data_IF_724087222985
#
_entry.id   IF_724087222985
#
_cell.length_a   1.000
_cell.length_b   1.000
_cell.length_c   1.000
_cell.angle_alpha   90.00
_cell.angle_beta   90.00
_cell.angle_gamma   90.00
#
_symmetry.space_group_name_H-M   'P 1'
#
loop_
_entity.id
_entity.type
_entity.pdbx_description
1 polymer ?
#
# COMPACT_ATOMS: atom_id res chain seq x y z
N UNK A 1 -16.84 -15.46 -9.69
CA UNK A 1 -16.55 -14.46 -11.31
C UNK A 1 -18.39 -14.07 -11.36
N UNK A 2 -18.39 -12.71 -11.72
CA UNK A 2 -19.66 -11.67 -12.08
C UNK A 2 -19.42 -11.82 -13.71
N UNK A 3 -17.79 -11.99 -14.36
CA UNK A 3 -18.27 -11.57 -15.75
C UNK A 3 -16.59 -12.22 -15.95
N UNK A 4 -16.94 -12.80 -17.50
CA UNK A 4 -15.89 -13.31 -18.12
C UNK A 4 -15.83 -12.17 -19.56
N UNK A 5 -15.05 -11.33 -19.77
CA UNK A 5 -14.94 -10.05 -21.04
C UNK A 5 -14.27 -10.99 -22.04
N UNK A 6 -13.04 -11.92 -21.53
CA UNK A 6 -12.14 -12.51 -22.65
C UNK A 6 -13.00 -14.16 -23.04
N UNK A 7 -12.72 -14.95 -24.46
CA UNK A 7 -13.07 -16.11 -24.72
C UNK A 7 -11.18 -16.80 -25.12
N UNK A 8 -11.78 -17.62 -25.16
CA UNK A 8 -10.62 -18.49 -26.31
C UNK A 8 -10.43 -17.63 -27.52
N UNK A 9 -8.83 -17.52 -28.03
CA UNK A 9 -8.84 -17.07 -29.58
C UNK A 9 -8.75 -15.14 -29.18
N UNK A 10 -9.52 -14.55 -28.31
CA UNK A 10 -9.17 -13.65 -28.45
C UNK A 10 -8.20 -12.71 -28.03
N UNK A 11 -7.94 -11.93 -29.61
CA UNK A 11 -6.90 -11.14 -28.95
C UNK A 11 -7.43 -9.72 -27.60
N UNK A 12 -6.21 -9.79 -26.76
CA UNK A 12 -6.06 -8.69 -25.77
C UNK A 12 -5.04 -8.00 -25.43
N UNK A 13 -4.90 -6.63 -24.86
CA UNK A 13 -3.72 -6.02 -24.67
C UNK A 13 -3.65 -5.95 -23.03
N UNK A 14 -2.45 -5.95 -23.01
CA UNK A 14 -2.10 -5.57 -21.56
C UNK A 14 -2.33 -4.53 -20.82
N UNK A 15 -3.09 -4.62 -19.64
CA UNK A 15 -4.21 -4.33 -18.92
C UNK A 15 -5.33 -4.19 -19.08
N UNK A 16 -6.00 -4.99 -20.13
CA UNK A 16 -7.41 -5.06 -20.50
C UNK A 16 -7.98 -6.58 -19.66
N UNK A 17 -8.80 -5.58 -19.06
CA UNK A 17 -9.65 -6.28 -18.43
C UNK A 17 -10.41 -7.86 -19.03
N UNK A 18 -9.72 -8.93 -18.24
CA UNK A 18 -10.30 -10.43 -18.64
C UNK A 18 -11.31 -11.03 -17.75
N UNK A 19 -11.56 -10.76 -16.33
CA UNK A 19 -12.40 -11.55 -15.54
C UNK A 19 -12.34 -10.61 -14.44
N UNK A 20 -14.32 -10.24 -14.07
CA UNK A 20 -14.35 -9.10 -13.22
C UNK A 20 -15.18 -10.38 -11.52
N UNK A 21 -14.50 -9.92 -10.95
CA UNK A 21 -15.40 -10.86 -9.80
C UNK A 21 -16.69 -10.42 -9.00
N UNK A 22 -17.10 -10.55 -8.15
CA UNK A 22 -18.07 -9.76 -7.30
C UNK A 22 -17.53 -8.61 -6.59
N UNK A 23 -17.41 -7.17 -6.24
CA UNK A 23 -17.04 -6.59 -6.14
C UNK A 23 -17.59 -6.02 -4.58
N UNK A 24 -18.95 -6.67 -4.39
CA UNK A 24 -19.82 -5.74 -3.43
C UNK A 24 -19.11 -6.12 -2.02
N UNK A 25 -18.36 -7.10 -1.41
CA UNK A 25 -17.77 -7.13 0.04
C UNK A 25 -16.21 -5.66 -0.05
N UNK A 26 -15.85 -5.90 -1.27
CA UNK A 26 -14.58 -5.09 -1.53
C UNK A 26 -14.58 -3.67 -1.81
N UNK A 27 -16.44 -2.96 -2.40
CA UNK A 27 -16.38 -1.92 -2.20
C UNK A 27 -17.05 -1.36 -1.02
N UNK A 28 -17.93 -2.31 0.01
CA UNK A 28 -18.30 -2.13 1.28
C UNK A 28 -16.86 -1.41 2.17
N UNK A 29 -15.94 -3.04 1.99
CA UNK A 29 -14.53 -2.48 2.92
C UNK A 29 -14.10 -1.27 2.26
N UNK A 30 -13.91 -0.65 1.51
CA UNK A 30 -13.39 0.34 0.80
C UNK A 30 -14.51 1.70 1.87
N UNK A 31 -15.48 1.72 1.00
CA UNK A 31 -16.28 2.57 1.75
C UNK A 31 -16.29 3.00 3.44
N UNK A 32 -16.21 1.52 4.25
CA UNK A 32 -15.99 1.69 5.36
C UNK A 32 -14.32 2.29 5.91
N UNK A 33 -13.80 1.79 5.61
CA UNK A 33 -12.44 2.60 5.20
C UNK A 33 -12.25 3.52 4.96
N UNK A 34 -12.34 4.32 3.98
CA UNK A 34 -12.81 5.88 3.58
C UNK A 34 -13.18 6.84 4.88
N UNK A 35 -14.21 6.22 5.58
CA UNK A 35 -15.36 6.73 6.61
C UNK A 35 -14.56 6.98 7.97
N UNK A 36 -13.54 5.57 8.09
CA UNK A 36 -12.71 5.43 9.34
C UNK A 36 -11.66 6.70 9.14
N UNK A 37 -11.13 6.64 8.08
CA UNK A 37 -10.06 8.02 7.57
C UNK A 37 -11.05 8.96 7.86
N UNK A 38 -11.91 9.36 7.49
CA UNK A 38 -12.32 10.40 8.06
C UNK A 38 -12.73 11.24 9.28
N UNK A 39 -13.28 10.01 10.35
CA UNK A 39 -13.22 9.84 11.89
C UNK A 39 -11.95 10.36 11.99
N UNK A 40 -10.71 9.26 11.89
CA UNK A 40 -9.76 9.56 12.11
C UNK A 40 -8.95 10.90 12.21
N UNK A 41 -9.18 11.62 11.31
CA UNK A 41 -8.87 13.27 10.65
C UNK A 41 -10.12 13.97 11.62
N UNK A 42 -11.06 13.87 12.24
CA UNK A 42 -12.44 14.57 12.68
C UNK A 42 -11.39 14.72 14.11
N UNK A 43 -11.37 13.92 14.65
CA UNK A 43 -10.51 13.33 15.69
C UNK A 43 -9.01 14.54 16.02
N UNK A 44 -8.49 14.13 15.02
CA UNK A 44 -6.78 14.43 15.18
C UNK A 44 -7.12 15.87 15.09
N UNK A 45 -7.85 16.89 14.14
CA UNK A 45 -7.93 17.68 13.94
C UNK A 45 -8.89 18.55 15.43
N UNK A 46 -9.50 17.76 16.07
CA UNK A 46 -10.25 18.11 17.14
C UNK A 46 -8.87 18.05 18.67
N UNK A 47 -8.37 17.59 18.50
CA UNK A 47 -7.05 17.22 19.50
C UNK A 47 -6.16 18.56 19.39
N UNK A 48 -6.05 19.06 17.91
CA UNK A 48 -4.92 20.05 17.43
C UNK A 48 -5.54 21.85 17.81
N UNK A 49 -7.29 21.78 17.66
CA UNK A 49 -7.64 22.89 18.01
C UNK A 49 -8.03 22.78 19.56
N UNK A 50 -8.03 21.82 20.43
CA UNK A 50 -7.72 21.70 21.80
C UNK A 50 -6.32 22.31 22.49
N UNK A 51 -5.41 21.60 21.00
CA UNK A 51 -4.38 22.28 21.71
C UNK A 51 -4.02 24.49 21.95
N UNK A 52 -4.82 24.65 21.14
CA UNK A 52 -4.39 26.30 20.46
C UNK A 52 -5.45 26.97 21.45
N UNK A 53 -6.96 26.07 22.12
CA UNK A 53 -7.52 26.57 23.58
C UNK A 53 -6.22 26.15 24.77
N UNK A 54 -5.96 25.20 24.97
CA UNK A 54 -5.14 25.15 26.41
C UNK A 54 -3.93 25.88 25.93
N UNK A 55 -3.08 26.43 25.02
CA UNK A 55 -2.53 27.75 24.78
C UNK A 55 -2.73 28.88 25.05
N UNK A 56 -3.55 29.14 24.69
CA UNK A 56 -4.65 30.69 24.89
C UNK A 56 -4.58 30.59 26.54
N UNK A 57 -5.28 29.42 27.13
CA UNK A 57 -5.60 29.46 28.45
C UNK A 57 -4.23 30.18 29.42
N UNK A 58 -3.01 29.37 28.67
CA UNK A 58 -1.46 29.70 29.06
C UNK A 58 -1.59 31.02 28.93
N UNK A 59 -1.75 31.75 28.29
CA UNK A 59 -1.67 32.83 28.24
C UNK A 59 -2.54 33.92 29.01
N UNK A 60 -3.69 33.84 29.26
CA UNK A 60 -4.73 33.80 30.52
C UNK A 60 -4.08 33.86 31.82
N UNK A 61 -3.75 32.31 32.32
CA UNK A 61 -2.68 32.65 33.25
C UNK A 61 -1.53 33.09 33.51
N UNK A 62 -1.04 33.19 32.50
CA UNK A 62 0.46 34.06 32.68
C UNK A 62 0.03 35.57 32.92
N UNK A 63 -0.77 36.03 32.73
CA UNK A 63 -1.17 37.48 32.65
C UNK A 63 -2.21 37.94 33.92
N UNK A 64 -2.42 36.61 34.80
CA UNK A 64 -3.23 36.55 36.00
C UNK A 64 -2.00 36.27 37.09
N UNK A 65 -0.71 35.69 36.44
CA UNK A 65 0.39 35.72 37.39
C UNK A 65 1.19 36.98 37.21
N UNK A 66 1.40 37.73 36.38
CA UNK A 66 1.86 39.12 36.00
C UNK A 66 1.52 40.07 36.90
N UNK A 67 -0.27 40.08 36.98
CA UNK A 67 -1.05 41.14 37.95
C UNK A 67 -0.80 40.33 39.25
N UNK A 68 -0.62 39.68 39.94
CA UNK A 68 -0.36 38.79 41.48
C UNK A 68 1.15 39.66 41.58
N UNK A 69 2.01 39.44 40.63
CA UNK A 69 3.33 39.57 41.03
C UNK A 69 3.65 41.17 40.97
N UNK A 70 2.84 42.09 40.02
CA UNK A 70 3.15 43.44 39.92
C UNK A 70 2.29 43.86 41.45
N UNK A 71 0.88 43.45 41.62
CA UNK A 71 0.83 44.20 42.88
C UNK A 71 1.41 43.93 44.71
N UNK A 72 2.08 42.56 44.02
CA UNK A 72 3.13 41.87 45.17
C UNK A 72 4.35 43.21 45.48
N UNK A 73 4.82 43.14 44.34
CA UNK A 73 6.20 44.23 44.24
C UNK A 73 5.52 45.56 44.53
N UNK A 74 4.24 45.71 43.90
CA UNK A 74 4.20 47.14 44.78
C UNK A 74 3.77 47.45 46.41
N UNK A 75 3.18 46.54 47.21
CA UNK A 75 3.03 46.39 48.49
C UNK A 75 4.34 45.81 49.10
N UNK A 76 5.36 45.50 48.73
CA UNK A 76 6.68 45.08 49.46
C UNK A 76 7.23 46.39 50.09
N UNK A 77 7.44 47.45 49.26
CA UNK A 77 7.94 48.78 49.91
C UNK A 77 7.23 49.10 51.02
N UNK A 78 5.81 49.23 50.85
CA UNK A 78 4.66 49.85 51.91
C UNK A 78 5.20 49.09 53.04
N UNK A 79 5.12 48.03 53.02
CA UNK A 79 5.68 46.89 54.01
C UNK A 79 6.69 46.37 54.79
N UNK A 80 7.50 47.04 54.48
CA UNK A 80 9.16 47.21 54.91
C UNK A 80 9.16 48.72 55.63
N UNK A 81 8.22 49.71 55.05
CA UNK A 81 7.86 51.27 55.41
C UNK A 81 6.90 50.73 56.86
N UNK A 82 6.71 50.08 57.29
CA UNK A 82 5.13 49.57 58.11
C UNK A 82 4.28 50.59 57.89
N UNK A 83 3.62 50.68 56.39
CA UNK A 83 2.58 51.41 55.98
C UNK A 83 1.51 50.61 55.37
N UNK A 84 1.31 49.16 55.47
CA UNK A 84 0.57 48.20 55.49
C UNK A 84 0.80 47.32 56.70
N UNK A 85 -0.16 45.96 57.04
CA UNK A 85 -0.22 45.30 57.81
C UNK A 85 0.68 44.19 57.32
N UNK A 86 1.16 43.11 58.30
CA UNK A 86 2.03 41.82 57.69
C UNK A 86 0.55 40.45 57.09
N UNK A 87 -0.01 40.51 57.52
CA UNK A 87 -1.09 39.96 57.12
C UNK A 87 -1.56 40.26 55.54
N UNK A 88 -1.69 41.70 55.33
CA UNK A 88 -1.70 42.20 53.61
C UNK A 88 -0.48 42.01 52.62
N UNK A 89 0.78 42.13 53.51
CA UNK A 89 1.67 41.07 52.65
C UNK A 89 1.79 40.16 52.32
N UNK A 90 1.49 38.87 53.59
CA UNK A 90 0.98 37.57 53.11
C UNK A 90 0.52 37.37 51.92
N UNK A 91 -0.91 37.66 52.59
CA UNK A 91 -1.91 37.40 51.43
C UNK A 91 -1.87 38.20 49.67
N UNK A 92 -0.74 38.78 49.26
CA UNK A 92 -0.30 39.02 48.48
C UNK A 92 0.90 38.28 47.80
N UNK A 93 1.38 37.65 48.64
CA UNK A 93 2.30 36.90 48.68
C UNK A 93 1.48 35.46 48.01
N UNK A 94 0.62 35.11 48.96
CA UNK A 94 0.08 33.90 48.34
C UNK A 94 -0.87 33.99 47.21
N UNK A 95 -1.23 34.75 47.07
CA UNK A 95 -2.22 34.92 45.93
C UNK A 95 -0.96 34.80 44.57
N UNK A 96 0.45 35.20 44.63
CA UNK A 96 1.47 35.00 43.61
C UNK A 96 1.69 33.46 43.58
N UNK A 97 1.85 33.15 44.82
CA UNK A 97 1.49 31.49 44.84
C UNK A 97 0.92 30.46 44.27
N UNK A 98 -0.51 30.66 44.39
CA UNK A 98 -1.78 30.82 43.92
C UNK A 98 -2.08 30.79 42.23
N UNK A 99 -1.81 32.04 41.67
CA UNK A 99 -0.96 32.32 40.43
C UNK A 99 -0.62 31.68 39.58
N UNK A 100 1.17 30.80 40.54
CA UNK A 100 1.77 30.10 39.85
C UNK A 100 1.47 29.14 39.19
N UNK A 101 0.93 28.45 40.53
CA UNK A 101 0.23 26.82 40.57
C UNK A 101 -0.75 26.86 39.51
N UNK A 102 -1.24 27.96 39.52
CA UNK A 102 -2.66 28.10 38.07
C UNK A 102 -1.88 27.90 36.82
N UNK A 103 -0.68 28.73 36.62
CA UNK A 103 -0.38 28.32 35.50
C UNK A 103 0.29 27.07 35.28
N UNK A 104 1.07 26.66 36.06
CA UNK A 104 1.51 25.66 35.85
C UNK A 104 0.64 24.09 35.41
N UNK A 105 -0.67 24.36 36.31
CA UNK A 105 -1.77 23.60 35.77
C UNK A 105 -2.07 23.55 34.42
N UNK A 106 -2.09 24.64 34.01
CA UNK A 106 -2.61 24.89 32.57
C UNK A 106 -1.58 24.15 31.29
N UNK A 107 -0.49 24.60 31.80
CA UNK A 107 0.87 24.49 31.38
C UNK A 107 1.39 22.36 30.86
N UNK A 108 0.97 21.95 32.43
CA UNK A 108 0.87 20.62 32.47
C UNK A 108 -0.20 19.61 31.47
N UNK A 109 -1.58 20.79 31.41
CA UNK A 109 -2.81 19.92 30.61
C UNK A 109 -2.13 20.38 29.03
N UNK A 110 -1.15 21.30 28.54
CA UNK A 110 -0.86 21.67 27.28
C UNK A 110 -0.55 20.59 26.95
N UNK A 111 0.69 20.66 28.12
CA UNK A 111 1.79 19.28 27.51
C UNK A 111 1.09 18.04 27.53
N UNK A 112 0.41 17.88 28.18
CA UNK A 112 -0.44 16.35 27.98
C UNK A 112 -1.48 16.03 26.89
N UNK A 113 -1.87 17.26 26.30
CA UNK A 113 -2.34 17.32 24.70
C UNK A 113 -1.46 17.26 23.68
N UNK A 114 0.12 18.04 23.81
CA UNK A 114 1.03 17.97 23.17
C UNK A 114 1.71 16.57 22.85
N UNK A 115 1.55 16.06 24.03
CA UNK A 115 2.04 14.25 23.72
C UNK A 115 1.18 13.42 22.91
N UNK A 116 -0.25 13.91 22.91
CA UNK A 116 -0.88 13.05 22.07
C UNK A 116 -0.81 13.50 20.35
N UNK A 117 -0.80 14.58 20.01
CA UNK A 117 -0.24 15.09 18.78
C UNK A 117 1.02 15.52 18.04
N UNK A 118 2.25 14.61 18.98
CA UNK A 118 3.63 14.66 18.85
C UNK A 118 3.89 15.80 17.99
N UNK A 119 3.71 17.14 17.84
CA UNK A 119 3.60 18.30 17.30
C UNK A 119 4.29 18.31 15.56
N UNK A 120 3.21 17.14 14.98
CA UNK A 120 3.39 17.35 13.78
C UNK A 120 1.89 17.58 13.03
N UNK A 121 1.63 17.90 11.67
CA UNK A 121 0.99 17.86 10.60
C UNK A 121 0.11 17.23 10.76
N UNK A 122 -1.35 17.04 10.45
CA UNK A 122 -2.32 16.44 10.64
C UNK A 122 -2.36 15.11 9.58
N UNK A 123 -2.03 15.42 8.84
CA UNK A 123 -1.42 14.11 7.56
C UNK A 123 -0.37 13.03 8.20
N UNK A 124 0.37 13.82 8.88
CA UNK A 124 1.65 12.62 9.67
C UNK A 124 1.38 12.01 10.85
N UNK A 125 -0.07 12.72 11.39
CA UNK A 125 -0.12 11.70 12.84
C UNK A 125 -0.55 9.61 12.63
N UNK A 126 0.23 9.35 13.18
CA UNK A 126 0.11 7.83 13.56
C UNK A 126 -1.46 7.48 13.38
N UNK A 127 -2.56 8.10 13.62
CA UNK A 127 -3.81 7.50 13.68
C UNK A 127 -4.21 8.24 11.67
N UNK A 128 -4.19 8.82 11.74
CA UNK A 128 -4.21 9.03 10.37
C UNK A 128 -3.84 8.14 8.84
N UNK A 129 -2.47 7.68 9.26
CA UNK A 129 -1.67 7.55 8.34
C UNK A 129 -1.70 5.59 8.88
N UNK A 130 -2.49 5.37 10.15
CA UNK A 130 -3.00 4.30 9.86
C UNK A 130 -4.66 4.27 9.22
N UNK A 131 -5.07 5.04 9.56
CA UNK A 131 -6.41 4.63 8.44
C UNK A 131 -6.33 4.57 6.93
N UNK A 132 -5.15 6.10 6.90
CA UNK A 132 -4.46 5.83 5.60
C UNK A 132 -4.42 4.81 4.33
N UNK A 133 -3.85 3.82 5.72
CA UNK A 133 -3.06 2.27 5.05
C UNK A 133 -4.36 1.21 4.89
N UNK A 134 -5.01 1.28 5.80
CA UNK A 134 -6.24 0.84 5.51
C UNK A 134 -7.35 0.90 4.35
N UNK A 135 -7.57 2.33 4.02
CA UNK A 135 -7.67 2.93 2.62
C UNK A 135 -7.55 1.92 1.39
N UNK A 136 -5.60 2.43 1.36
CA UNK A 136 -5.25 2.03 0.49
C UNK A 136 -5.26 0.36 0.16
N UNK A 137 -5.57 -0.63 1.33
CA UNK A 137 -5.46 -1.42 1.64
C UNK A 137 -6.75 -2.50 1.23
N UNK A 138 -8.12 -1.60 1.59
CA UNK A 138 -9.29 -1.90 0.68
C UNK A 138 -9.26 -1.47 -0.73
N UNK A 139 -9.11 -0.35 -1.06
CA UNK A 139 -8.49 0.23 -2.54
C UNK A 139 -8.17 -0.93 -3.75
N UNK A 140 -7.03 -1.76 -2.79
CA UNK A 140 -6.22 -3.08 -3.78
C UNK A 140 -6.72 -3.57 -3.13
N UNK A 141 -7.76 -3.92 -2.60
CA UNK A 141 -8.84 -5.53 -2.44
C UNK A 141 -9.62 -5.54 -3.84
N UNK A 142 -10.43 -4.09 -3.68
CA UNK A 142 -10.98 -3.37 -4.90
C UNK A 142 -10.65 -3.44 -5.80
N UNK A 143 -9.87 -3.23 -6.79
CA UNK A 143 -8.78 -3.24 -7.67
C UNK A 143 -8.49 -4.60 -8.02
N UNK A 144 -7.93 -5.61 -7.19
CA UNK A 144 -7.93 -7.10 -7.68
C UNK A 144 -8.93 -7.67 -7.90
N UNK A 145 -10.11 -7.39 -7.87
CA UNK A 145 -11.45 -8.07 -8.19
C UNK A 145 -11.39 -7.77 -9.95
N UNK A 146 -10.80 -6.87 -10.81
CA UNK A 146 -10.63 -6.69 -12.02
C UNK A 146 -9.47 -7.50 -12.29
N UNK A 147 -9.52 -8.50 -13.15
CA UNK A 147 -8.64 -9.54 -13.21
C UNK A 147 -8.04 -9.10 -14.40
N UNK A 148 -6.69 -8.50 -15.00
CA UNK A 148 -6.35 -7.61 -16.14
C UNK A 148 -5.63 -8.49 -16.68
N UNK A 149 -5.03 -8.80 -17.80
CA UNK A 149 -4.12 -9.36 -19.00
C UNK A 149 -2.73 -8.68 -18.62
N UNK A 150 -1.56 -9.35 -18.37
CA UNK A 150 -0.11 -9.63 -17.75
C UNK A 150 0.65 -9.16 -18.96
N UNK A 151 0.28 -9.04 -20.36
CA UNK A 151 0.76 -9.47 -21.36
C UNK A 151 -0.22 -9.53 -22.99
N UNK A 152 0.19 -8.36 -23.86
CA UNK A 152 -0.31 -8.66 -24.99
C UNK A 152 -0.34 -9.71 -25.61
N UNK A 153 -1.39 -10.50 -26.14
CA UNK A 153 -1.90 -12.37 -27.09
C UNK A 153 -2.52 -11.92 -27.52
N UNK A 154 -3.12 -13.77 -27.33
CA UNK A 154 -3.97 -14.40 -27.62
C UNK A 154 -4.43 -15.09 -26.06
N UNK A 155 -5.89 -14.85 -26.03
CA UNK A 155 -6.37 -16.00 -25.01
C UNK A 155 -6.43 -17.27 -25.34
N UNK A 156 -5.89 -17.62 -24.58
CA UNK A 156 -5.84 -19.45 -24.65
C UNK A 156 -6.88 -19.76 -23.08
N UNK A 157 -7.07 -21.08 -23.35
CA UNK A 157 -7.44 -22.40 -22.16
C UNK A 157 -7.99 -21.61 -20.89
N UNK A 158 -9.12 -21.18 -21.56
CA UNK A 158 -10.16 -20.47 -20.73
C UNK A 158 -10.77 -21.67 -19.69
N UNK A 159 -10.72 -21.77 -18.55
CA UNK A 159 -11.25 -22.27 -17.55
C UNK A 159 -12.24 -21.73 -16.43
N UNK A 160 -12.37 -20.65 -16.39
CA UNK A 160 -13.02 -19.69 -15.73
C UNK A 160 -14.84 -19.70 -16.74
N UNK A 161 -15.95 -19.70 -15.82
CA UNK A 161 -16.74 -19.37 -16.46
C UNK A 161 -17.75 -18.39 -15.09
N UNK A 162 -18.84 -17.23 -15.67
CA UNK A 162 -19.41 -16.66 -14.81
C UNK A 162 -20.07 -17.70 -13.74
N UNK A 163 -20.53 -16.87 -12.71
CA UNK A 163 -21.26 -17.82 -11.72
C UNK A 163 -20.00 -18.83 -10.95
N UNK A 164 -18.10 -19.23 -11.32
CA UNK A 164 -17.64 -20.06 -10.67
C UNK A 164 -17.36 -19.16 -9.61
N UNK A 165 -16.91 -19.99 -8.70
CA UNK A 165 -16.13 -19.73 -7.22
C UNK A 165 -14.77 -19.64 -7.54
N UNK A 166 -13.48 -19.01 -7.06
CA UNK A 166 -12.27 -19.16 -8.09
C UNK A 166 -11.73 -18.50 -6.52
N UNK A 167 -10.52 -19.53 -6.10
CA UNK A 167 -9.25 -18.97 -4.91
C UNK A 167 -8.07 -18.84 -5.75
N UNK A 168 -7.10 -17.91 -4.91
CA UNK A 168 -6.39 -17.61 -5.49
C UNK A 168 -5.19 -18.60 -6.45
N UNK A 169 -5.17 -19.87 -6.66
CA UNK A 169 -4.19 -20.80 -6.47
C UNK A 169 -5.11 -21.17 -8.11
N UNK A 170 -6.59 -21.18 -8.53
CA UNK A 170 -7.10 -21.58 -9.28
C UNK A 170 -6.77 -20.69 -10.76
N UNK A 171 -6.26 -21.37 -11.43
CA UNK A 171 -5.50 -20.74 -12.74
C UNK A 171 -7.57 -20.66 -13.75
N UNK A 172 -7.45 -19.34 -14.66
CA UNK A 172 -8.39 -18.52 -14.69
C UNK A 172 -8.32 -19.10 -16.35
N UNK A 173 -7.12 -18.86 -17.25
CA UNK A 173 -7.08 -18.64 -18.25
C UNK A 173 -5.57 -18.51 -18.29
N UNK A 174 -4.93 -19.09 -19.86
CA UNK A 174 -3.71 -18.27 -20.39
C UNK A 174 -3.48 -17.36 -21.12
N UNK A 175 -2.75 -16.08 -21.52
CA UNK A 175 -2.23 -15.81 -22.42
C UNK A 175 -0.88 -15.74 -23.22
N UNK A 176 -1.40 -16.41 -24.31
CA UNK A 176 -0.05 -16.41 -25.40
C UNK A 176 0.55 -15.44 -26.27
N UNK A 177 1.72 -15.03 -25.49
CA UNK A 177 2.39 -13.44 -25.98
C UNK A 177 2.20 -13.74 -27.48
N UNK A 178 1.58 -12.19 -28.28
CA UNK A 178 1.59 -12.29 -29.88
C UNK A 178 3.18 -11.55 -30.37
N UNK A 179 4.26 -11.27 -29.41
CA UNK A 179 5.31 -11.45 -29.46
C UNK A 179 6.55 -12.29 -28.75
N UNK A 180 7.94 -11.91 -29.00
CA UNK A 180 8.52 -13.07 -27.94
C UNK A 180 8.49 -14.07 -27.63
N UNK A 181 8.08 -14.96 -28.84
CA UNK A 181 7.54 -16.23 -29.10
C UNK A 181 9.25 -17.15 -28.78
N UNK A 182 9.41 -18.50 -28.36
CA UNK A 182 10.74 -19.08 -28.18
C UNK A 182 10.10 -20.68 -29.03
N UNK A 183 10.83 -21.40 -29.49
CA UNK A 183 10.52 -22.65 -29.61
C UNK A 183 11.57 -23.47 -28.33
N UNK A 184 11.34 -24.28 -27.82
CA UNK A 184 11.46 -24.88 -27.22
C UNK A 184 12.15 -26.28 -28.19
N UNK A 185 13.16 -26.74 -28.47
CA UNK A 185 13.75 -28.09 -29.88
C UNK A 185 14.54 -29.00 -28.40
N UNK A 186 13.97 -30.54 -29.12
CA UNK A 186 14.41 -31.33 -28.29
C UNK A 186 15.42 -32.20 -29.31
N UNK A 187 16.96 -31.85 -28.70
CA UNK A 187 17.77 -32.38 -29.94
C UNK A 187 18.68 -34.28 -29.34
N UNK A 188 19.49 -34.69 -30.09
CA UNK A 188 19.89 -35.80 -29.50
C UNK A 188 21.41 -35.34 -29.31
N UNK A 189 21.83 -36.03 -27.65
CA UNK A 189 22.85 -35.68 -27.74
C UNK A 189 23.98 -35.39 -28.24
N UNK A 190 24.29 -36.05 -29.35
CA UNK A 190 25.54 -36.46 -30.50
C UNK A 190 25.23 -35.16 -31.47
N UNK A 191 23.63 -34.55 -31.58
CA UNK A 191 23.40 -33.19 -31.70
C UNK A 191 24.38 -32.12 -31.62
N UNK A 192 24.36 -32.19 -30.87
CA UNK A 192 24.38 -30.95 -29.46
C UNK A 192 25.96 -30.56 -29.10
N UNK A 193 26.64 -31.52 -29.20
CA UNK A 193 28.38 -31.53 -29.58
C UNK A 193 28.82 -30.11 -30.12
N UNK A 194 28.27 -29.90 -31.43
CA UNK A 194 28.59 -28.33 -32.20
C UNK A 194 27.49 -27.20 -31.35
N UNK A 195 26.61 -27.32 -31.28
CA UNK A 195 25.53 -26.21 -30.85
C UNK A 195 26.41 -25.06 -29.43
N UNK A 196 26.12 -23.57 -29.89
CA UNK A 196 26.54 -22.65 -28.93
C UNK A 196 25.45 -22.03 -29.39
N UNK A 197 26.02 -21.18 -28.06
CA UNK A 197 24.28 -19.91 -27.54
C UNK A 197 25.17 -18.91 -28.66
N UNK A 198 23.93 -18.25 -28.80
CA UNK A 198 24.13 -16.74 -30.09
C UNK A 198 24.39 -17.73 -31.68
N UNK A 199 24.44 -18.61 -31.50
CA UNK A 199 23.93 -19.43 -33.14
C UNK A 199 23.45 -19.38 -33.91
N UNK A 200 22.98 -18.57 -34.69
CA UNK A 200 21.69 -18.50 -36.16
C UNK A 200 20.93 -19.77 -36.20
N UNK A 201 19.75 -19.83 -36.04
CA UNK A 201 18.57 -21.06 -35.67
C UNK A 201 17.21 -20.57 -36.82
N UNK A 202 17.02 -21.55 -37.93
CA UNK A 202 15.99 -21.23 -38.59
C UNK A 202 14.81 -22.22 -38.28
N UNK A 203 13.58 -21.97 -38.31
CA UNK A 203 12.38 -22.66 -37.99
C UNK A 203 11.76 -22.56 -39.15
N UNK A 204 11.08 -23.82 -39.36
CA UNK A 204 10.18 -24.07 -40.50
C UNK A 204 8.65 -24.40 -40.12
N UNK A 205 7.55 -24.35 -40.21
CA UNK A 205 6.74 -24.56 -39.91
C UNK A 205 6.11 -25.49 -40.51
N UNK A 206 5.31 -26.36 -40.42
CA UNK A 206 4.58 -27.78 -41.50
C UNK A 206 3.31 -26.89 -42.36
N UNK A 207 2.82 -26.01 -41.62
CA UNK A 207 1.57 -25.38 -41.47
C UNK A 207 1.59 -24.57 -42.75
N UNK A 208 3.28 -23.49 -43.02
CA UNK A 208 3.27 -22.79 -44.31
C UNK A 208 4.41 -23.25 -44.79
N UNK A 209 4.39 -24.43 -45.04
CA UNK A 209 5.77 -25.24 -45.83
C UNK A 209 7.39 -24.32 -46.08
N UNK A 210 7.99 -24.49 -47.00
CA UNK A 210 9.00 -23.72 -46.65
C UNK A 210 9.43 -22.89 -47.59
N UNK A 211 8.04 -22.04 -47.53
CA UNK A 211 8.04 -20.56 -47.97
C UNK A 211 8.21 -19.51 -46.73
N UNK A 212 7.88 -19.62 -45.70
CA UNK A 212 7.87 -18.94 -44.88
C UNK A 212 9.08 -19.79 -43.68
N UNK A 213 9.91 -18.78 -43.45
CA UNK A 213 11.50 -19.29 -42.67
C UNK A 213 11.72 -18.07 -41.61
N UNK A 214 11.62 -18.66 -40.37
CA UNK A 214 11.58 -17.92 -39.29
C UNK A 214 13.22 -17.68 -38.62
N UNK A 215 13.37 -16.79 -38.59
CA UNK A 215 15.06 -16.95 -38.44
C UNK A 215 14.87 -16.23 -36.66
N UNK A 216 15.55 -17.42 -36.01
CA UNK A 216 16.32 -16.92 -34.87
C UNK A 216 17.70 -17.09 -34.21
N UNK A 217 17.66 -17.15 -33.14
CA UNK A 217 18.90 -17.60 -32.15
C UNK A 217 18.86 -18.66 -31.26
N UNK A 218 19.77 -19.10 -30.92
CA UNK A 218 19.90 -20.26 -29.74
C UNK A 218 20.45 -19.36 -28.31
N UNK A 219 18.98 -19.16 -27.49
CA UNK A 219 19.28 -18.11 -26.80
C UNK A 219 19.49 -19.14 -25.58
N UNK A 220 19.73 -20.72 -25.62
CA UNK A 220 20.14 -21.18 -23.83
C UNK A 220 20.08 -22.88 -24.57
N UNK A 221 20.91 -23.61 -23.58
CA UNK A 221 20.76 -24.69 -23.52
C UNK A 221 20.25 -25.27 -22.59
N UNK A 222 18.76 -26.43 -21.96
CA UNK A 222 18.84 -27.41 -20.86
C UNK A 222 19.77 -27.89 -20.76
N UNK A 223 20.20 -27.90 -19.36
CA UNK A 223 20.94 -29.28 -18.96
C UNK A 223 20.58 -30.57 -18.14
N UNK A 224 19.58 -30.41 -18.53
CA UNK A 224 18.07 -31.97 -18.68
C UNK A 224 17.89 -32.62 -19.76
N UNK A 225 17.54 -33.96 -19.45
CA UNK A 225 16.85 -34.51 -20.87
C UNK A 225 15.60 -33.99 -20.47
N UNK A 226 14.63 -34.00 -22.16
CA UNK A 226 13.33 -33.47 -21.99
C UNK A 226 12.70 -34.58 -20.89
N UNK A 227 13.09 -36.02 -21.25
CA UNK A 227 12.30 -37.07 -20.11
C UNK A 227 12.49 -36.87 -18.64
N UNK A 228 13.26 -35.60 -18.21
CA UNK A 228 13.51 -35.93 -16.88
C UNK A 228 12.72 -34.30 -15.86
N UNK A 229 12.06 -33.81 -17.43
CA UNK A 229 10.87 -32.45 -16.97
C UNK A 229 9.57 -32.94 -17.27
N UNK A 230 9.31 -34.12 -17.77
CA UNK A 230 8.68 -34.79 -18.45
C UNK A 230 7.21 -35.35 -17.11
N UNK A 231 6.20 -34.78 -17.09
CA UNK A 231 4.89 -35.29 -15.82
C UNK A 231 5.07 -36.86 -15.62
N UNK A 232 4.79 -37.44 -17.36
CA UNK A 232 4.85 -38.63 -17.54
C UNK A 232 5.74 -38.87 -18.60
N UNK A 233 6.93 -39.59 -17.83
CA UNK A 233 8.32 -40.30 -18.72
C UNK A 233 7.52 -40.97 -20.43
N UNK A 234 7.69 -40.92 -21.33
CA UNK A 234 7.27 -41.91 -22.42
C UNK A 234 7.99 -43.29 -21.75
N UNK A 235 7.25 -43.87 -21.43
CA UNK A 235 7.63 -46.14 -21.30
C UNK A 235 7.77 -46.43 -22.65
N UNK A 236 7.79 -45.55 -23.63
CA UNK A 236 8.43 -46.57 -25.06
C UNK A 236 9.70 -45.65 -25.82
N UNK A 237 10.38 -45.93 -26.23
CA UNK A 237 11.58 -45.41 -27.16
C UNK A 237 10.89 -44.67 -28.81
N UNK A 238 9.84 -44.89 -28.92
CA UNK A 238 8.76 -43.82 -29.44
C UNK A 238 8.17 -42.61 -29.26
N UNK A 239 9.05 -41.52 -28.30
CA UNK A 239 8.91 -40.52 -28.36
C UNK A 239 8.36 -39.95 -29.89
N UNK A 240 7.04 -39.07 -29.82
CA UNK A 240 6.93 -37.93 -30.76
C UNK A 240 8.04 -37.07 -30.85
N UNK A 241 8.73 -37.44 -32.14
CA UNK A 241 9.98 -36.31 -32.31
C UNK A 241 9.40 -35.47 -33.09
N UNK A 242 9.48 -34.29 -32.87
CA UNK A 242 8.79 -33.29 -33.82
C UNK A 242 10.58 -33.26 -34.87
N UNK A 243 9.91 -33.15 -35.97
CA UNK A 243 10.69 -33.46 -37.34
C UNK A 243 11.53 -31.95 -37.39
N UNK A 244 12.57 -31.60 -37.37
CA UNK A 244 13.61 -30.55 -37.26
C UNK A 244 14.19 -30.20 -38.59
#
# INVERSE_FOLDING_TARGET
VTKVWADNTDFVKQGDVLVTLDQTDARQAFEKAKTALASSVRQTHQLMINSKQLQASIEVQRTALAQAQSDFNRRVPLGNANLIGREELQHARDAVASAQAQLDVAIQQYNANQAMILDSKLEDQPAVQQAATEVRNAWLALERTKIVSPMTGYVSRRAVQPGAQISPTTPLMAVVPATNLWVDANFKETQLAHMRIGQPATVISDIYGDDVKYTGKVVGLDMGTGSAFSLLPAQNATGNWIKV
#
